data_IF_072449228468
#
_entry.id   IF_072449228468
#
_cell.length_a   1.000
_cell.length_b   1.000
_cell.length_c   1.000
_cell.angle_alpha   90.00
_cell.angle_beta   90.00
_cell.angle_gamma   90.00
#
_symmetry.space_group_name_H-M   'P 1'
#
loop_
_entity.id
_entity.type
_entity.pdbx_description
1 polymer ?
#
# COMPACT_ATOMS: atom_id res chain seq x y z
N UNK A 1 -15.53 15.66 -15.61
CA UNK A 1 -14.99 15.57 -14.11
C UNK A 1 -14.08 14.48 -14.42
N UNK A 2 -13.30 14.56 -13.33
CA UNK A 2 -12.32 13.09 -12.83
C UNK A 2 -12.20 13.73 -11.54
N UNK A 3 -13.23 12.14 -10.52
CA UNK A 3 -12.74 12.07 -9.28
C UNK A 3 -11.46 11.00 -9.01
N UNK A 4 -10.88 11.31 -8.25
CA UNK A 4 -9.80 10.49 -8.40
C UNK A 4 -9.17 10.35 -6.90
N UNK A 5 -10.07 10.04 -5.82
CA UNK A 5 -9.85 9.84 -4.38
C UNK A 5 -9.70 8.51 -3.71
N UNK A 6 -8.79 8.59 -2.61
CA UNK A 6 -8.25 7.27 -2.12
C UNK A 6 -9.61 7.51 -1.28
N UNK A 7 -9.79 6.27 -0.47
CA UNK A 7 -10.63 5.92 0.93
C UNK A 7 -10.26 6.99 2.23
N UNK A 8 -11.54 6.93 2.28
CA UNK A 8 -11.93 7.75 4.16
C UNK A 8 -11.71 6.69 5.29
N UNK A 9 -10.31 6.18 5.21
CA UNK A 9 -10.35 5.08 6.29
C UNK A 9 -10.99 5.19 7.58
N UNK A 10 -11.71 3.54 7.25
CA UNK A 10 -12.55 3.86 8.55
C UNK A 10 -14.32 3.48 8.48
N UNK A 11 -14.31 4.75 6.96
CA UNK A 11 -15.82 5.02 6.79
C UNK A 11 -16.34 4.46 5.19
N UNK A 12 -15.57 5.08 4.28
CA UNK A 12 -16.11 4.72 3.28
C UNK A 12 -14.53 4.14 2.33
N UNK A 13 -14.86 3.38 1.71
CA UNK A 13 -13.80 3.20 0.42
C UNK A 13 -13.66 3.93 -0.75
N UNK A 14 -12.72 3.70 -1.87
CA UNK A 14 -12.71 4.82 -2.68
C UNK A 14 -13.44 4.90 -3.77
N UNK A 15 -14.30 4.02 -3.73
CA UNK A 15 -14.85 3.71 -4.66
C UNK A 15 -16.54 4.24 -4.26
N UNK A 16 -16.89 4.23 -3.12
CA UNK A 16 -17.81 4.69 -2.75
C UNK A 16 -17.73 6.65 -2.29
N UNK A 17 -16.57 6.61 -2.22
CA UNK A 17 -16.10 7.97 -2.20
C UNK A 17 -16.18 8.80 -3.47
N UNK A 18 -16.15 7.76 -4.60
CA UNK A 18 -16.60 8.31 -5.75
C UNK A 18 -17.80 8.20 -6.29
N UNK A 19 -18.93 7.22 -5.78
CA UNK A 19 -20.06 7.39 -6.18
C UNK A 19 -20.64 8.20 -5.25
N UNK A 20 -20.50 8.91 -3.92
CA UNK A 20 -21.02 9.86 -3.36
C UNK A 20 -20.77 11.32 -3.60
N UNK A 21 -19.46 11.48 -4.32
CA UNK A 21 -19.07 12.46 -4.74
C UNK A 21 -19.91 12.65 -6.18
N UNK A 22 -19.86 11.78 -6.93
CA UNK A 22 -20.75 12.15 -8.08
C UNK A 22 -22.18 12.24 -7.90
N UNK A 23 -22.63 11.50 -6.94
CA UNK A 23 -24.02 11.73 -7.30
C UNK A 23 -24.48 13.30 -5.98
N UNK A 24 -23.72 14.07 -5.29
CA UNK A 24 -23.94 14.83 -5.06
C UNK A 24 -23.42 16.09 -5.84
N UNK A 25 -22.35 15.66 -7.39
CA UNK A 25 -22.55 16.79 -8.00
C UNK A 25 -23.49 16.75 -9.18
N UNK A 26 -24.62 15.20 -9.03
CA UNK A 26 -25.52 15.33 -10.07
C UNK A 26 -26.80 15.88 -9.70
N UNK A 27 -26.69 16.27 -8.07
CA UNK A 27 -27.87 16.92 -7.84
C UNK A 27 -28.14 18.40 -7.96
N UNK A 28 -26.69 19.21 -8.48
CA UNK A 28 -26.49 20.60 -8.98
C UNK A 28 -26.58 20.63 -10.04
N UNK A 29 -25.70 19.81 -11.05
CA UNK A 29 -25.28 19.15 -12.43
C UNK A 29 -25.78 18.10 -12.70
N UNK A 30 -27.19 17.58 -13.35
CA UNK A 30 -27.88 16.86 -13.31
C UNK A 30 -27.30 15.76 -14.36
N UNK A 31 -26.39 16.31 -15.82
CA UNK A 31 -26.31 15.71 -17.05
C UNK A 31 -24.48 15.30 -17.02
N UNK A 32 -24.16 16.04 -15.73
CA UNK A 32 -22.40 16.15 -15.50
C UNK A 32 -21.75 15.22 -15.95
N UNK A 33 -20.74 15.17 -16.75
CA UNK A 33 -20.05 14.12 -17.09
C UNK A 33 -18.98 14.04 -16.42
N UNK A 34 -19.05 12.15 -15.57
CA UNK A 34 -17.62 12.10 -14.35
C UNK A 34 -17.32 11.25 -14.96
N UNK A 35 -15.84 11.15 -14.81
CA UNK A 35 -15.19 9.61 -14.88
C UNK A 35 -14.90 9.37 -13.20
N UNK A 36 -14.97 8.50 -12.61
CA UNK A 36 -14.59 7.89 -11.58
C UNK A 36 -13.65 7.35 -11.46
N UNK A 37 -12.44 8.02 -10.66
CA UNK A 37 -11.08 6.81 -11.28
C UNK A 37 -10.69 6.54 -9.46
N UNK A 38 -10.97 5.39 -8.86
CA UNK A 38 -10.43 5.24 -6.84
C UNK A 38 -9.16 4.93 -7.50
N UNK A 39 -8.40 5.42 -6.20
CA UNK A 39 -6.61 5.81 -6.16
C UNK A 39 -6.73 5.38 -5.28
N UNK A 40 -5.01 4.75 -5.17
CA UNK A 40 -4.68 4.33 -3.98
C UNK A 40 -3.29 4.32 -3.77
N UNK A 41 -2.02 4.36 -2.56
CA UNK A 41 -1.03 4.78 -2.89
C UNK A 41 0.03 3.53 -2.54
N UNK A 42 -0.67 2.21 -2.59
CA UNK A 42 -0.06 1.00 -2.55
C UNK A 42 -0.47 0.42 -1.06
N UNK A 43 -1.35 1.08 -0.06
CA UNK A 43 -1.75 0.52 0.83
C UNK A 43 -2.79 -0.49 0.13
N UNK A 44 -3.90 -0.43 2.07
CA UNK A 44 -5.15 -1.20 1.64
C UNK A 44 -5.61 -0.60 0.42
N UNK A 45 -6.61 -1.48 0.06
CA UNK A 45 -7.21 -1.06 -1.40
C UNK A 45 -6.64 -0.72 -2.89
N UNK A 46 -5.51 -0.96 -3.00
CA UNK A 46 -5.01 -1.14 -4.03
C UNK A 46 -5.69 -2.34 -5.25
N UNK A 47 -5.68 -3.02 -4.63
CA UNK A 47 -6.09 -4.17 -5.85
C UNK A 47 -8.07 -3.41 -6.15
N UNK A 48 -8.44 -3.28 -5.19
CA UNK A 48 -9.63 -2.57 -5.56
C UNK A 48 -9.57 -1.38 -6.34
N UNK A 49 -8.66 -0.84 -6.52
CA UNK A 49 -8.65 0.45 -7.52
C UNK A 49 -8.25 -0.08 -8.68
N UNK A 50 -7.35 -1.05 -9.22
CA UNK A 50 -7.01 -1.72 -9.78
C UNK A 50 -8.16 -2.76 -10.38
N UNK A 51 -9.12 -3.22 -9.83
CA UNK A 51 -10.70 -3.47 -10.32
C UNK A 51 -11.48 -2.61 -11.06
N UNK A 52 -11.67 -1.65 -10.43
CA UNK A 52 -12.07 -0.35 -10.80
C UNK A 52 -12.25 0.51 -12.09
N UNK A 53 -10.77 0.12 -12.20
CA UNK A 53 -9.17 0.67 -13.58
C UNK A 53 -9.58 -0.42 -14.85
N UNK A 54 -11.01 -1.83 -14.39
CA UNK A 54 -11.01 -2.35 -15.15
C UNK A 54 -9.78 -3.91 -15.35
N UNK A 55 -9.04 -3.82 -14.23
CA UNK A 55 -8.42 -5.10 -13.61
C UNK A 55 -9.62 -6.54 -13.60
N UNK A 56 -9.26 -7.85 -13.96
CA UNK A 56 -9.76 -9.03 -13.38
C UNK A 56 -9.81 -9.29 -11.59
N UNK A 57 -10.28 -9.31 -11.04
CA UNK A 57 -10.04 -9.72 -10.03
C UNK A 57 -10.20 -11.25 -9.94
N UNK A 58 -9.06 -11.60 -9.15
CA UNK A 58 -8.52 -12.89 -8.56
C UNK A 58 -8.54 -13.85 -7.52
N UNK A 59 -9.38 -14.18 -6.82
CA UNK A 59 -9.24 -14.83 -5.80
C UNK A 59 -8.36 -16.14 -5.35
N UNK A 60 -7.57 -16.25 -4.63
CA UNK A 60 -6.76 -17.47 -4.15
C UNK A 60 -6.78 -17.64 -2.60
N UNK A 61 -6.58 -19.10 -1.84
CA UNK A 61 -6.44 -19.35 -0.96
C UNK A 61 -5.14 -19.54 -0.57
N UNK A 62 -4.47 -18.93 0.60
CA UNK A 62 -3.32 -18.47 1.07
C UNK A 62 -2.98 -18.30 2.65
N UNK A 63 -1.88 -18.45 2.94
CA UNK A 63 -1.69 -18.29 4.40
C UNK A 63 -1.76 -16.78 5.18
N UNK A 64 -2.77 -16.93 6.13
CA UNK A 64 -2.60 -15.27 6.55
C UNK A 64 -1.61 -15.44 7.50
N UNK A 65 -1.25 -14.36 8.29
CA UNK A 65 -0.38 -13.91 9.08
C UNK A 65 0.09 -14.44 10.14
N UNK A 66 -0.92 -14.99 10.87
CA UNK A 66 -0.52 -16.66 11.54
C UNK A 66 -0.39 -18.19 10.68
N UNK A 67 -0.42 -17.96 9.95
CA UNK A 67 -0.76 -19.65 9.39
C UNK A 67 -1.61 -20.05 8.72
N UNK A 68 -2.82 -19.66 9.71
CA UNK A 68 -4.87 -19.71 9.19
C UNK A 68 -4.74 -19.45 7.41
N UNK A 69 -5.69 -20.38 7.07
CA UNK A 69 -6.35 -20.06 5.46
C UNK A 69 -7.08 -18.82 5.42
N UNK A 70 -6.51 -18.25 4.70
CA UNK A 70 -7.56 -16.80 4.41
C UNK A 70 -7.84 -16.83 2.86
N UNK A 71 -8.64 -16.26 2.14
CA UNK A 71 -8.74 -15.90 0.91
C UNK A 71 -8.22 -14.41 0.57
N UNK A 72 -7.54 -14.48 -0.32
CA UNK A 72 -6.54 -13.30 -0.85
C UNK A 72 -7.04 -13.00 -2.71
N UNK A 73 -7.18 -11.85 -2.64
CA UNK A 73 -7.22 -11.26 -4.07
C UNK A 73 -5.97 -10.88 -4.74
N UNK A 74 -5.44 -10.57 -5.76
CA UNK A 74 -4.74 -10.05 -6.80
C UNK A 74 -5.72 -9.35 -8.08
N UNK A 75 -5.23 -8.39 -8.67
CA UNK A 75 -5.75 -7.86 -10.21
C UNK A 75 -4.79 -8.43 -10.99
N UNK A 76 -5.32 -8.98 -12.18
CA UNK A 76 -4.80 -8.59 -13.67
C UNK A 76 -5.63 -8.03 -14.82
N UNK A 77 -4.56 -7.43 -15.89
CA UNK A 77 -5.12 -7.25 -17.11
C UNK A 77 -3.73 -7.31 -17.83
N UNK A 78 -4.07 -8.24 -18.95
CA UNK A 78 -2.67 -8.64 -19.95
C UNK A 78 -1.98 -9.20 -19.33
N UNK A 79 -0.40 -8.55 -19.08
CA UNK A 79 0.20 -9.01 -18.43
C UNK A 79 1.34 -8.26 -17.25
N UNK A 80 -0.10 -7.74 -16.71
CA UNK A 80 0.34 -6.58 -15.52
C UNK A 80 -0.70 -7.50 -14.37
N UNK A 81 -0.07 -7.38 -13.29
CA UNK A 81 -0.90 -7.89 -12.37
C UNK A 81 -0.35 -6.66 -10.94
N UNK A 82 -1.44 -6.98 -10.09
CA UNK A 82 -1.54 -5.78 -9.11
C UNK A 82 -2.13 -6.62 -7.67
N UNK A 83 -0.59 -6.91 -6.76
CA UNK A 83 -0.91 -7.52 -5.20
C UNK A 83 -0.57 -7.00 -4.89
N UNK A 84 -1.70 -6.93 -3.81
CA UNK A 84 -1.31 -5.99 -2.30
C UNK A 84 -0.95 -6.97 -0.97
N UNK A 85 0.29 -6.68 -0.19
CA UNK A 85 0.75 -7.63 0.44
C UNK A 85 -0.31 -7.59 1.69
N UNK A 86 -1.55 -6.57 1.81
CA UNK A 86 -2.42 -6.69 3.12
C UNK A 86 -3.46 -7.59 2.67
N UNK A 87 -3.57 -8.01 1.87
CA UNK A 87 -4.09 -9.33 1.27
C UNK A 87 -4.08 -10.84 2.20
N UNK A 88 -3.21 -10.78 2.43
CA UNK A 88 -2.64 -11.92 3.14
C UNK A 88 -2.01 -11.71 4.11
N UNK A 89 -1.12 -10.79 4.49
CA UNK A 89 -0.04 -10.58 5.60
C UNK A 89 -0.45 -9.24 6.32
N UNK A 90 -1.62 -8.45 5.97
CA UNK A 90 -2.33 -7.02 6.91
C UNK A 90 -2.58 -7.22 8.31
N UNK A 91 -2.38 -6.20 8.99
CA UNK A 91 -3.24 -6.51 10.07
C UNK A 91 -4.29 -6.68 10.31
N UNK A 92 -5.43 -6.31 9.55
CA UNK A 92 -6.52 -6.36 9.33
C UNK A 92 -7.09 -7.82 8.99
N UNK A 93 -5.75 -9.27 8.80
CA UNK A 93 -6.06 -9.91 8.78
C UNK A 93 -5.98 -10.84 10.28
N UNK A 94 -5.58 -10.44 11.21
CA UNK A 94 -5.15 -10.69 12.69
C UNK A 94 -7.05 -10.64 12.93
N UNK A 95 -7.24 -11.32 13.89
CA UNK A 95 -8.12 -11.68 14.45
C UNK A 95 -8.23 -10.16 15.69
N UNK A 96 -9.55 -9.70 15.75
CA UNK A 96 -9.40 -8.45 16.64
C UNK A 96 -8.81 -8.43 17.93
N UNK A 97 -7.93 -7.50 17.81
CA UNK A 97 -7.32 -6.81 19.33
C UNK A 97 -6.57 -7.98 19.68
N UNK A 98 -5.65 -9.21 18.46
CA UNK A 98 -4.83 -9.62 18.70
C UNK A 98 -3.53 -8.80 17.56
N UNK A 99 -2.16 -9.01 18.08
CA UNK A 99 -0.82 -8.83 17.52
C UNK A 99 -0.03 -9.83 17.67
N UNK A 100 0.98 -9.89 16.96
CA UNK A 100 2.22 -11.05 16.69
C UNK A 100 2.90 -10.74 15.98
N UNK A 101 3.57 -9.49 16.68
CA UNK A 101 4.73 -8.69 15.62
C UNK A 101 6.00 -10.00 15.45
N UNK A 102 6.24 -11.36 16.61
CA UNK A 102 6.95 -11.75 16.85
C UNK A 102 6.81 -13.28 15.78
N UNK A 103 5.86 -13.58 15.32
CA UNK A 103 5.57 -14.60 14.85
C UNK A 103 4.45 -14.31 13.59
N UNK A 104 4.33 -13.12 13.10
CA UNK A 104 3.59 -13.02 11.76
C UNK A 104 4.35 -13.12 10.62
N UNK A 105 3.74 -13.98 9.51
CA UNK A 105 4.79 -14.14 8.69
C UNK A 105 3.73 -13.84 7.01
N UNK A 106 4.94 -13.39 6.23
CA UNK A 106 4.87 -12.90 5.02
C UNK A 106 4.72 -14.22 3.89
N UNK A 107 4.39 -15.04 4.31
CA UNK A 107 4.37 -16.58 3.73
C UNK A 107 3.38 -16.41 2.61
N UNK A 108 1.97 -16.02 3.12
CA UNK A 108 0.83 -15.56 1.96
C UNK A 108 1.04 -14.79 0.95
N UNK A 109 2.05 -13.59 0.99
CA UNK A 109 2.14 -12.74 0.65
C UNK A 109 3.20 -13.08 -1.10
N UNK A 110 4.08 -14.09 -0.37
CA UNK A 110 5.09 -14.87 -1.86
C UNK A 110 3.81 -15.70 -2.50
N UNK A 111 2.88 -16.32 -1.32
CA UNK A 111 2.03 -17.13 -2.19
C UNK A 111 1.27 -16.36 -3.09
N UNK A 112 0.73 -15.12 -3.10
CA UNK A 112 0.22 -14.07 -3.75
C UNK A 112 0.97 -13.44 -5.60
N UNK A 113 1.97 -13.37 -5.14
CA UNK A 113 3.32 -12.91 -6.07
C UNK A 113 3.60 -14.43 -6.69
N UNK A 114 3.40 -16.15 -6.59
CA UNK A 114 3.06 -17.29 -7.23
C UNK A 114 1.66 -16.80 -7.88
N UNK A 115 1.23 -16.96 -7.48
CA UNK A 115 -0.14 -16.84 -8.41
C UNK A 115 -0.44 -15.77 -9.70
N UNK A 116 0.43 -14.74 -9.15
CA UNK A 116 0.18 -13.31 -9.93
C UNK A 116 1.66 -13.89 -11.65
N UNK A 117 2.58 -14.86 -11.12
CA UNK A 117 3.58 -15.51 -12.20
C UNK A 117 2.36 -16.52 -12.66
N UNK A 118 2.29 -17.08 -11.97
CA UNK A 118 1.27 -18.29 -12.82
C UNK A 118 0.09 -17.92 -13.32
N UNK A 119 -0.25 -16.28 -13.03
CA UNK A 119 -1.50 -15.70 -14.33
C UNK A 119 -0.72 -15.62 -15.11
N UNK A 120 0.71 -15.72 -15.53
CA UNK A 120 1.57 -15.32 -16.43
C UNK A 120 1.69 -13.78 -16.83
N UNK A 121 1.87 -13.13 -15.51
CA UNK A 121 2.25 -12.21 -15.19
C UNK A 121 3.48 -11.36 -15.57
N UNK A 122 4.30 -10.56 -16.46
CA UNK A 122 5.61 -9.68 -16.43
C UNK A 122 5.46 -8.82 -15.89
N UNK A 123 4.65 -8.09 -15.52
CA UNK A 123 4.79 -6.83 -14.69
C UNK A 123 4.19 -7.12 -13.29
N UNK A 124 4.83 -7.02 -12.60
CA UNK A 124 4.22 -7.18 -11.34
C UNK A 124 4.48 -5.40 -10.28
N UNK A 125 3.25 -4.85 -9.95
CA UNK A 125 3.22 -3.74 -8.59
C UNK A 125 2.55 -4.52 -7.66
N UNK A 126 3.73 -4.63 -6.45
CA UNK A 126 3.68 -5.16 -4.90
C UNK A 126 3.22 -3.96 -4.43
N UNK A 127 1.76 -3.75 -3.90
CA UNK A 127 1.62 -2.96 -2.65
C UNK A 127 1.74 -3.53 -1.58
N UNK A 128 2.27 -2.53 -0.36
CA UNK A 128 3.08 -3.16 0.74
C UNK A 128 2.57 -2.21 1.69
N UNK A 129 1.59 -1.68 1.66
CA UNK A 129 1.30 -0.62 2.77
C UNK A 129 0.43 -1.65 4.09
N UNK A 130 0.31 -1.64 5.25
CA UNK A 130 -1.02 -2.23 6.17
C UNK A 130 -0.16 -3.45 6.72
N UNK A 131 1.02 -3.55 6.30
CA UNK A 131 1.68 -5.09 6.94
C UNK A 131 1.43 -5.10 8.90
N UNK A 132 1.35 -6.76 9.25
CA UNK A 132 1.32 -7.44 10.13
C UNK A 132 2.18 -7.76 10.85
N UNK A 133 3.75 -7.72 9.86
CA UNK A 133 4.76 -8.65 9.65
C UNK A 133 6.03 -7.95 9.88
N UNK A 134 7.20 -8.57 10.49
CA UNK A 134 8.51 -7.89 10.66
C UNK A 134 9.14 -8.85 10.54
N UNK A 135 9.52 -9.60 9.17
CA UNK A 135 10.01 -11.37 9.36
C UNK A 135 11.17 -11.22 8.06
N UNK A 136 11.58 -9.04 7.75
CA UNK A 136 12.37 -9.46 6.43
C UNK A 136 12.20 -9.57 5.08
N UNK A 137 10.73 -10.00 5.04
CA UNK A 137 10.13 -10.81 3.75
C UNK A 137 10.43 -12.26 3.90
N UNK A 138 11.19 -13.00 4.60
CA UNK A 138 11.56 -14.24 4.57
C UNK A 138 10.41 -15.18 4.60
N UNK A 139 9.22 -15.10 5.53
CA UNK A 139 8.24 -15.97 4.60
C UNK A 139 7.84 -15.70 3.13
N UNK A 140 7.79 -14.30 2.71
CA UNK A 140 7.92 -14.40 0.84
C UNK A 140 8.69 -15.40 0.06
N UNK A 141 9.65 -14.99 0.90
CA UNK A 141 10.75 -16.06 -0.13
C UNK A 141 10.81 -17.33 0.06
N UNK A 142 10.65 -17.86 1.41
CA UNK A 142 9.84 -19.65 0.95
C UNK A 142 9.15 -19.80 0.61
N UNK A 143 7.91 -19.09 0.26
CA UNK A 143 6.37 -19.30 -0.42
C UNK A 143 6.81 -19.30 -2.00
N UNK A 144 7.94 -18.49 -2.35
CA UNK A 144 8.63 -18.46 -3.44
C UNK A 144 10.03 -19.20 -4.01
N UNK A 145 10.09 -20.52 -3.14
CA UNK A 145 11.15 -21.37 -3.29
C UNK A 145 12.58 -21.19 -2.56
N UNK A 146 13.01 -19.71 -1.92
CA UNK A 146 14.25 -20.17 -0.89
C UNK A 146 13.67 -20.74 0.63
N UNK A 147 14.85 -21.66 1.45
CA UNK A 147 14.71 -22.13 2.40
C UNK A 147 16.39 -21.30 2.81
N UNK A 148 15.18 -21.26 4.56
CA UNK A 148 15.50 -20.98 5.84
C UNK A 148 15.66 -21.85 7.01
N UNK A 149 17.05 -22.26 7.40
CA UNK A 149 16.96 -23.32 8.20
C UNK A 149 18.11 -23.52 9.18
N UNK A 150 17.59 -23.89 10.42
CA UNK A 150 18.59 -24.23 11.43
C UNK A 150 19.92 -24.71 11.65
N UNK A 151 20.00 -24.82 12.91
CA UNK A 151 21.53 -25.65 12.70
C UNK A 151 21.16 -27.31 12.78
N UNK A 152 19.75 -27.61 13.21
CA UNK A 152 19.81 -28.76 12.69
C UNK A 152 19.06 -28.94 11.43
N UNK A 153 19.08 -28.14 11.01
CA UNK A 153 18.73 -28.48 8.91
C UNK A 153 17.00 -28.28 8.90
N UNK A 154 16.42 -28.12 10.07
CA UNK A 154 14.50 -27.66 9.93
C UNK A 154 14.62 -26.60 9.81
N UNK A 155 13.36 -25.76 8.60
CA UNK A 155 12.72 -24.83 8.82
C UNK A 155 12.85 -24.09 9.97
N UNK A 156 13.38 -22.74 9.68
CA UNK A 156 13.06 -22.06 11.03
C UNK A 156 11.60 -21.48 11.56
N UNK A 157 10.56 -21.24 12.71
CA UNK A 157 9.60 -20.92 12.92
C UNK A 157 9.33 -19.80 11.89
N UNK A 158 7.86 -19.77 11.72
CA UNK A 158 8.04 -18.71 11.19
C UNK A 158 7.35 -17.08 11.37
N UNK A 159 7.89 -15.87 10.88
CA UNK A 159 8.04 -14.54 11.59
C UNK A 159 9.47 -14.34 11.93
N UNK A 160 9.47 -13.11 11.77
CA UNK A 160 10.80 -12.44 12.53
C UNK A 160 11.46 -12.88 13.91
N UNK A 161 11.33 -13.56 14.85
CA UNK A 161 10.98 -13.73 15.74
C UNK A 161 12.02 -15.77 15.58
N UNK A 162 11.80 -16.08 14.87
CA UNK A 162 12.39 -17.14 14.01
C UNK A 162 13.71 -16.96 13.48
N UNK A 163 13.93 -15.68 12.59
CA UNK A 163 14.81 -15.59 12.18
C UNK A 163 16.58 -15.41 13.56
N UNK A 164 16.30 -15.77 14.49
CA UNK A 164 17.18 -16.01 15.99
C UNK A 164 17.97 -17.23 15.70
N UNK A 165 17.04 -18.19 14.97
CA UNK A 165 17.52 -19.27 14.93
C UNK A 165 18.57 -19.88 13.73
N UNK A 166 18.30 -18.82 12.58
CA UNK A 166 19.14 -19.26 11.69
C UNK A 166 20.17 -19.34 11.37
N UNK A 167 20.33 -20.93 10.54
CA UNK A 167 21.61 -21.11 10.28
C UNK A 167 22.61 -21.09 9.28
N UNK A 168 21.48 -21.48 8.24
CA UNK A 168 22.03 -20.99 6.75
C UNK A 168 20.31 -20.75 5.62
N UNK A 169 21.13 -20.00 4.47
CA UNK A 169 19.94 -19.53 3.77
C UNK A 169 20.43 -19.56 2.20
N UNK A 170 19.18 -20.71 1.54
CA UNK A 170 19.41 -21.09 0.29
C UNK A 170 18.28 -20.09 -0.70
N UNK A 171 19.04 -19.49 -1.62
CA UNK A 171 18.20 -18.97 -2.64
C UNK A 171 17.77 -19.79 -3.70
N UNK A 172 18.75 -21.18 -4.00
CA UNK A 172 18.76 -21.36 -5.35
C UNK A 172 17.05 -22.07 -5.81
N UNK A 173 16.63 -22.51 -5.07
CA UNK A 173 15.33 -22.63 -5.37
C UNK A 173 14.18 -21.69 -5.73
N UNK A 174 14.47 -20.29 -5.81
CA UNK A 174 13.61 -19.33 -5.56
C UNK A 174 13.18 -19.26 -7.41
N UNK A 175 11.99 -19.54 -7.23
CA UNK A 175 11.17 -19.53 -8.84
C UNK A 175 11.52 -18.68 -9.92
N UNK A 176 12.42 -19.46 -10.61
CA UNK A 176 13.12 -18.76 -12.64
C UNK A 176 12.57 -17.61 -12.96
N UNK A 177 11.42 -17.61 -12.82
CA UNK A 177 10.40 -16.73 -13.39
C UNK A 177 10.98 -14.99 -13.17
N UNK A 178 11.02 -15.03 -11.98
CA UNK A 178 11.43 -13.72 -11.26
C UNK A 178 12.58 -13.06 -11.67
N UNK A 179 13.27 -13.98 -12.55
CA UNK A 179 14.78 -13.10 -13.09
C UNK A 179 13.84 -12.46 -14.00
N UNK A 180 13.10 -12.82 -14.32
CA UNK A 180 12.36 -12.44 -16.12
C UNK A 180 11.30 -11.33 -15.95
N UNK A 181 10.51 -11.44 -14.68
CA UNK A 181 9.52 -10.27 -14.39
C UNK A 181 9.97 -8.93 -14.42
N UNK A 182 9.29 -8.11 -14.31
CA UNK A 182 9.29 -6.82 -13.40
C UNK A 182 8.42 -6.46 -12.38
N UNK A 183 9.22 -6.53 -11.03
CA UNK A 183 8.77 -6.52 -9.86
C UNK A 183 8.95 -5.02 -9.59
N UNK A 184 7.98 -4.10 -9.08
CA UNK A 184 7.59 -2.94 -8.68
C UNK A 184 6.97 -2.92 -7.30
N UNK A 185 8.27 -2.75 -6.33
CA UNK A 185 7.67 -2.04 -5.04
C UNK A 185 6.82 -0.78 -4.67
N UNK A 186 5.69 -1.04 -4.72
CA UNK A 186 5.02 0.34 -4.86
C UNK A 186 5.19 0.89 -3.09
N UNK A 187 5.67 2.02 -2.60
CA UNK A 187 6.52 2.27 -1.64
C UNK A 187 7.06 3.47 -0.94
N UNK A 188 6.46 4.42 -0.37
CA UNK A 188 6.77 6.03 -0.15
C UNK A 188 7.59 5.75 1.00
N UNK A 189 8.31 4.57 1.94
CA UNK A 189 8.92 4.25 3.13
C UNK A 189 10.69 3.96 2.64
N UNK A 190 11.41 4.81 3.36
CA UNK A 190 12.84 5.23 3.12
C UNK A 190 13.49 4.28 4.02
N UNK A 191 12.95 4.01 4.75
CA UNK A 191 13.92 3.55 6.36
C UNK A 191 14.25 2.21 5.64
N UNK A 192 15.67 1.97 6.35
CA UNK A 192 16.40 1.24 6.14
C UNK A 192 16.05 -0.32 7.21
N UNK A 193 16.46 -1.48 7.06
CA UNK A 193 16.05 -2.74 7.31
C UNK A 193 16.20 -2.61 8.70
N UNK A 194 17.33 -2.36 9.31
CA UNK A 194 17.49 -2.01 10.68
C UNK A 194 18.21 -1.02 11.71
N UNK A 195 18.12 -0.68 12.73
CA UNK A 195 18.87 0.13 13.40
C UNK A 195 17.35 1.17 13.71
N UNK A 196 18.18 2.44 14.44
CA UNK A 196 16.91 3.51 15.36
C UNK A 196 16.14 3.92 14.30
N UNK A 197 16.25 3.99 13.11
CA UNK A 197 15.34 3.93 11.87
C UNK A 197 14.79 2.83 11.31
N UNK A 198 15.41 1.86 11.44
CA UNK A 198 14.72 0.93 10.74
C UNK A 198 13.21 -0.04 11.30
N UNK A 199 12.94 -0.85 10.41
CA UNK A 199 11.24 -1.36 9.91
C UNK A 199 11.21 -2.05 11.70
N UNK A 200 11.84 -2.82 12.42
CA UNK A 200 11.36 -2.40 14.41
C UNK A 200 11.64 -1.26 14.98
N UNK A 201 12.48 -0.79 14.56
CA UNK A 201 12.01 0.78 15.15
C UNK A 201 10.76 1.23 15.41
N UNK A 202 10.44 1.94 13.83
CA UNK A 202 9.35 2.55 13.23
C UNK A 202 8.22 2.14 13.36
N UNK A 203 7.93 0.69 13.41
CA UNK A 203 6.92 0.36 13.05
C UNK A 203 6.35 -1.37 13.31
N UNK A 204 7.67 -1.89 14.46
CA UNK A 204 7.17 -2.52 15.19
C UNK A 204 5.87 -2.30 16.79
N UNK A 205 5.93 -1.05 16.63
CA UNK A 205 5.04 -0.70 18.09
C UNK A 205 3.70 -0.91 17.56
N UNK A 206 3.55 0.03 16.63
CA UNK A 206 1.87 0.02 16.10
C UNK A 206 1.72 -1.98 15.56
N UNK A 207 2.10 -2.54 15.63
CA UNK A 207 1.92 -3.74 15.17
C UNK A 207 1.91 -4.75 16.65
N UNK A 208 2.45 -3.92 17.78
CA UNK A 208 2.01 -4.86 18.98
C UNK A 208 3.25 -5.25 19.70
N UNK A 209 4.30 -4.56 18.94
CA UNK A 209 5.87 -5.20 20.01
C UNK A 209 5.99 -4.38 20.50
N UNK A 210 6.22 -4.42 21.87
CA UNK A 210 6.73 -4.53 22.95
C UNK A 210 8.66 -3.82 22.83
N UNK A 211 9.00 -2.46 23.73
CA UNK A 211 10.62 -2.18 23.60
C UNK A 211 11.06 -3.97 23.42
N UNK A 212 11.32 -4.69 24.31
CA UNK A 212 12.07 -5.80 24.24
C UNK A 212 12.03 -6.82 22.91
N UNK A 213 10.56 -6.82 22.39
CA UNK A 213 10.29 -7.41 21.66
C UNK A 213 10.88 -6.35 20.13
N UNK A 214 11.16 -5.05 20.04
CA UNK A 214 11.49 -4.54 18.68
C UNK A 214 13.06 -4.88 18.52
N UNK A 215 14.23 -4.80 19.66
CA UNK A 215 15.42 -5.12 20.11
C UNK A 215 15.71 -7.09 19.42
N UNK A 216 14.68 -7.30 20.17
CA UNK A 216 15.09 -8.61 19.57
C UNK A 216 14.44 -9.10 17.71
N UNK A 217 13.67 -7.96 17.53
CA UNK A 217 13.41 -8.17 15.93
C UNK A 217 14.70 -7.35 15.33
N UNK A 218 15.28 -6.14 15.41
CA UNK A 218 16.44 -5.70 15.06
C UNK A 218 17.62 -6.85 15.05
N UNK A 219 17.52 -7.16 16.35
CA UNK A 219 18.89 -7.95 16.28
C UNK A 219 18.48 -9.43 15.21
N UNK A 220 17.32 -9.74 15.12
CA UNK A 220 16.79 -11.06 14.35
C UNK A 220 16.82 -11.02 13.26
N UNK A 221 17.07 -9.80 12.25
CA UNK A 221 16.85 -9.10 11.08
C UNK A 221 18.62 -8.58 10.60
N UNK A 222 18.91 -8.51 11.44
CA UNK A 222 20.39 -8.37 11.75
C UNK A 222 21.13 -9.37 11.43
N UNK A 223 21.01 -10.40 11.91
CA UNK A 223 21.36 -12.05 12.22
C UNK A 223 21.06 -12.60 10.57
N UNK A 224 19.57 -12.27 10.32
CA UNK A 224 19.29 -12.89 8.80
C UNK A 224 20.14 -12.13 7.54
N UNK A 225 20.57 -10.98 7.65
CA UNK A 225 21.00 -10.45 7.12
C UNK A 225 22.95 -10.56 6.84
N UNK A 226 23.66 -11.32 8.09
CA UNK A 226 24.54 -12.01 7.99
C UNK A 226 24.53 -13.57 7.48
N UNK A 227 23.41 -13.71 7.51
CA UNK A 227 23.50 -15.62 7.14
C UNK A 227 23.06 -15.34 5.70
N UNK A 228 22.21 -14.00 5.01
CA UNK A 228 22.18 -14.16 3.45
C UNK A 228 23.53 -13.45 3.21
N UNK A 229 24.52 -12.70 3.94
CA UNK A 229 26.00 -12.57 3.08
C UNK A 229 26.58 -13.79 3.19
N UNK A 230 26.27 -14.98 3.36
CA UNK A 230 27.21 -15.69 3.34
C UNK A 230 26.82 -16.61 1.95
N UNK A 231 25.39 -16.22 1.33
CA UNK A 231 24.84 -17.02 0.11
C UNK A 231 25.05 -15.82 -0.79
N UNK A 232 24.94 -14.80 -0.80
CA UNK A 232 25.27 -13.47 -1.80
C UNK A 232 26.07 -12.98 -1.58
N UNK A 233 26.82 -12.57 -0.92
CA UNK A 233 27.88 -11.64 -0.39
C UNK A 233 27.53 -10.26 0.15
N UNK A 234 28.50 -9.30 -0.35
CA UNK A 234 27.91 -7.80 0.34
C UNK A 234 26.75 -7.49 0.06
N UNK A 235 26.24 -8.05 -1.21
CA UNK A 235 24.64 -7.48 -1.31
C UNK A 235 23.92 -7.69 -0.50
N UNK A 236 24.18 -8.50 0.79
CA UNK A 236 22.69 -8.59 1.51
C UNK A 236 23.19 -7.45 2.25
N UNK A 237 24.23 -7.06 2.77
CA UNK A 237 24.71 -5.61 3.63
C UNK A 237 24.04 -4.29 2.89
N UNK A 238 24.42 -4.19 1.95
CA UNK A 238 23.64 -3.13 0.72
C UNK A 238 22.45 -3.70 0.65
N UNK A 239 21.64 -4.56 0.76
CA UNK A 239 20.03 -4.08 0.53
C UNK A 239 19.73 -4.04 1.71
N UNK A 240 20.11 -4.52 2.66
CA UNK A 240 19.44 -3.54 4.39
C UNK A 240 19.68 -2.87 4.46
N UNK A 241 20.64 -2.45 4.45
CA UNK A 241 20.98 -0.40 4.14
C UNK A 241 20.29 0.77 3.45
N UNK A 242 19.84 -0.51 1.99
CA UNK A 242 18.94 0.88 1.19
C UNK A 242 17.53 1.47 1.82
N UNK A 243 17.50 2.48 1.00
CA UNK A 243 16.16 2.90 1.32
C UNK A 243 14.97 2.38 1.01
N UNK A 244 13.64 1.86 1.77
CA UNK A 244 12.83 1.45 1.75
C UNK A 244 13.14 -0.15 2.42
N UNK A 245 14.35 -0.51 2.13
CA UNK A 245 14.55 -2.46 2.50
C UNK A 245 13.64 -2.18 4.25
N UNK A 246 13.28 -1.28 4.91
CA UNK A 246 12.23 -1.97 6.56
C UNK A 246 11.00 -2.02 5.89
N UNK A 247 10.51 -1.02 4.53
CA UNK A 247 9.02 -0.76 4.33
C UNK A 247 8.35 -2.76 4.27
N UNK A 248 7.43 -1.97 5.54
CA UNK A 248 6.23 -3.47 5.49
C UNK A 248 6.97 -4.75 6.32
N UNK A 249 7.83 -4.28 7.47
CA UNK A 249 8.26 -4.45 8.20
C UNK A 249 9.73 -5.76 7.57
N UNK A 250 10.56 -5.04 6.32
CA UNK A 250 11.15 -5.53 5.56
C UNK A 250 10.96 -6.64 5.15
N UNK A 251 9.48 -6.47 4.23
CA UNK A 251 9.34 -6.91 2.87
C UNK A 251 9.79 -6.57 1.71
N UNK A 252 9.98 -4.95 2.12
CA UNK A 252 11.18 -3.96 1.08
C UNK A 252 12.79 -5.05 0.66
N UNK A 253 13.16 -5.10 2.12
CA UNK A 253 14.13 -6.08 1.92
C UNK A 253 14.35 -7.26 0.90
N UNK A 254 13.64 -7.96 1.20
CA UNK A 254 12.96 -9.43 0.83
C UNK A 254 12.53 -8.95 -0.70
N UNK A 255 12.13 -7.80 -1.00
CA UNK A 255 11.72 -7.33 -2.63
C UNK A 255 12.92 -7.48 -3.18
N UNK A 256 13.72 -6.35 -2.66
CA UNK A 256 15.33 -6.03 -3.37
C UNK A 256 15.99 -7.70 -3.49
N UNK A 257 15.96 -8.51 -2.91
CA UNK A 257 16.67 -9.87 -2.83
C UNK A 257 16.02 -10.47 -4.25
N UNK A 258 14.45 -10.00 -4.68
CA UNK A 258 13.64 -10.85 -5.28
C UNK A 258 14.40 -9.72 -7.30
N UNK A 259 14.99 -8.73 -6.87
CA UNK A 259 15.11 -7.84 -7.97
C UNK A 259 14.76 -6.46 -8.37
N UNK A 260 13.30 -6.42 -7.04
CA UNK A 260 12.48 -5.11 -7.38
C UNK A 260 13.07 -4.05 -7.40
N UNK A 261 12.23 -2.68 -8.11
CA UNK A 261 12.43 -2.27 -8.06
C UNK A 261 11.56 -0.69 -7.14
N UNK A 262 12.06 -0.03 -6.84
CA UNK A 262 11.55 0.82 -5.74
C UNK A 262 10.25 1.91 -6.20
N UNK A 263 9.36 2.39 -6.48
CA UNK A 263 9.00 3.63 -6.92
C UNK A 263 7.30 3.71 -5.90
N UNK A 264 7.55 5.70 -6.20
CA UNK A 264 6.34 6.02 -5.45
C UNK A 264 5.28 4.92 -5.24
N UNK A 265 4.35 5.03 -4.00
CA UNK A 265 3.00 4.43 -4.20
C UNK A 265 2.02 5.16 -5.32
N UNK A 266 1.96 6.12 -5.19
CA UNK A 266 0.96 6.89 -6.07
C UNK A 266 1.75 7.35 -7.48
N UNK A 267 2.91 6.92 -7.59
CA UNK A 267 2.84 7.45 -8.96
C UNK A 267 3.07 6.45 -9.98
N UNK A 268 2.96 4.97 -9.18
CA UNK A 268 2.84 3.87 -10.35
C UNK A 268 1.35 3.35 -10.24
N UNK A 269 0.70 3.64 -9.12
CA UNK A 269 -0.64 3.45 -9.17
C UNK A 269 -1.45 4.45 -10.56
N UNK A 270 -1.12 5.34 -10.28
CA UNK A 270 -1.23 6.46 -11.47
C UNK A 270 -1.27 6.07 -12.83
N UNK A 271 -0.07 5.49 -13.27
CA UNK A 271 0.69 4.93 -14.23
C UNK A 271 -0.49 3.64 -14.65
N UNK A 272 -0.33 2.59 -14.29
CA UNK A 272 -0.99 1.09 -13.93
C UNK A 272 -2.80 1.74 -14.02
N UNK A 273 -3.40 2.28 -13.62
CA UNK A 273 -4.58 2.85 -13.41
C UNK A 273 -5.21 3.67 -14.62
N UNK A 274 -3.98 4.48 -16.03
CA UNK A 274 -4.45 5.08 -17.11
C UNK A 274 -4.70 6.52 -16.34
N UNK A 275 -4.16 6.94 -15.73
CA UNK A 275 -4.99 8.43 -14.88
C UNK A 275 -4.33 9.44 -16.09
N UNK A 276 -3.50 9.23 -16.95
CA UNK A 276 -3.25 10.39 -18.17
C UNK A 276 -4.16 10.33 -18.95
N UNK A 277 -4.71 9.33 -19.29
CA UNK A 277 -5.70 9.00 -20.60
C UNK A 277 -7.12 9.66 -20.24
N UNK A 278 -7.38 9.39 -18.50
CA UNK A 278 -8.59 9.87 -17.72
C UNK A 278 -8.17 11.48 -17.71
N UNK A 279 -7.22 12.06 -17.51
CA UNK A 279 -7.32 13.39 -17.46
C UNK A 279 -7.75 13.99 -19.18
N UNK A 280 -7.81 13.30 -20.36
CA UNK A 280 -8.21 13.92 -21.04
C UNK A 280 -9.33 14.33 -20.89
N UNK A 281 -10.03 15.47 -21.59
CA UNK A 281 -11.33 16.25 -21.47
C UNK A 281 -11.94 16.46 -19.99
N UNK A 282 -11.10 15.83 -19.18
CA UNK A 282 -11.22 16.66 -17.88
C UNK A 282 -10.86 18.10 -17.02
N UNK A 283 -11.79 18.82 -16.74
CA UNK A 283 -11.73 20.30 -16.51
C UNK A 283 -11.60 20.48 -15.06
N UNK A 284 -11.92 19.75 -14.42
CA UNK A 284 -11.53 19.96 -12.86
C UNK A 284 -11.18 18.30 -12.61
N UNK A 285 -10.66 18.15 -11.90
CA UNK A 285 -9.56 17.01 -11.09
C UNK A 285 -10.60 16.90 -9.14
N UNK A 286 -10.81 15.60 -8.63
CA UNK A 286 -11.10 15.92 -7.42
C UNK A 286 -10.69 14.89 -6.75
N UNK A 287 -9.82 15.25 -6.36
CA UNK A 287 -9.10 13.91 -5.37
C UNK A 287 -9.39 13.88 -3.37
N UNK A 288 -8.41 13.40 -2.86
CA UNK A 288 -8.84 13.15 -1.76
C UNK A 288 -8.36 12.02 -0.97
N UNK A 289 -8.78 12.02 0.61
CA UNK A 289 -8.54 11.15 1.41
C UNK A 289 -9.52 11.71 3.01
N UNK A 290 -9.17 10.47 3.65
CA UNK A 290 -10.01 10.93 5.20
C UNK A 290 -9.42 12.24 6.16
N UNK A 291 -8.53 12.31 6.21
CA UNK A 291 -7.13 13.24 6.61
C UNK A 291 -6.35 14.28 5.96
N UNK A 292 -6.63 15.39 5.21
CA UNK A 292 -5.59 16.31 4.89
C UNK A 292 -4.40 16.90 6.23
N UNK A 293 -3.45 16.37 5.80
CA UNK A 293 -2.51 16.19 7.26
C UNK A 293 -1.10 16.42 6.53
N UNK A 294 0.21 16.90 6.85
CA UNK A 294 1.63 17.09 6.63
C UNK A 294 2.00 15.50 6.24
N UNK A 295 1.39 14.51 6.51
CA UNK A 295 1.69 13.47 5.82
C UNK A 295 1.24 12.85 4.45
N UNK A 296 0.07 13.88 3.93
CA UNK A 296 -0.43 14.14 2.52
C UNK A 296 0.55 14.44 1.35
N UNK A 297 1.63 15.20 2.15
CA UNK A 297 2.03 15.94 1.22
C UNK A 297 3.53 15.14 0.82
N UNK A 298 3.83 14.34 1.78
CA UNK A 298 4.51 13.31 1.44
C UNK A 298 4.30 11.94 0.84
N UNK A 299 3.85 12.08 -0.54
CA UNK A 299 3.35 11.25 -1.78
C UNK A 299 2.52 10.44 -1.41
N UNK A 300 1.27 10.59 -0.87
CA UNK A 300 -0.09 10.18 -0.61
C UNK A 300 -0.83 10.30 -1.75
N UNK A 301 -1.66 10.02 -1.86
CA UNK A 301 -2.88 9.94 -2.97
C UNK A 301 -2.96 11.29 -3.28
N UNK A 302 -3.41 12.18 -2.50
CA UNK A 302 -3.77 13.57 -2.85
C UNK A 302 -2.71 14.59 -3.53
N UNK A 303 -1.49 14.32 -2.83
CA UNK A 303 -0.66 15.54 -3.56
C UNK A 303 -0.14 14.53 -4.82
N UNK A 304 0.25 13.06 -5.04
CA UNK A 304 0.41 12.36 -6.08
C UNK A 304 -0.68 12.92 -7.23
N UNK A 305 -1.64 12.98 -6.87
CA UNK A 305 -3.37 13.17 -8.01
C UNK A 305 -3.10 14.46 -8.38
N UNK A 306 -2.77 15.35 -7.40
CA UNK A 306 -2.50 17.12 -7.69
C UNK A 306 -1.16 17.00 -8.66
N UNK A 307 -0.25 16.57 -8.11
CA UNK A 307 1.02 16.55 -8.65
C UNK A 307 0.88 16.47 -10.45
N UNK A 308 0.13 15.23 -10.80
CA UNK A 308 0.11 14.62 -11.88
C UNK A 308 -1.17 15.73 -12.67
N UNK A 309 -2.28 15.78 -12.34
CA UNK A 309 -3.62 16.91 -13.18
C UNK A 309 -2.65 18.47 -13.56
N UNK A 310 -2.04 18.69 -12.52
CA UNK A 310 -1.15 19.76 -12.42
C UNK A 310 -0.15 20.04 -13.86
N UNK A 311 0.57 19.04 -13.99
CA UNK A 311 1.59 18.68 -14.77
C UNK A 311 0.58 18.91 -16.41
N UNK A 312 -0.60 18.62 -16.43
CA UNK A 312 -1.85 18.73 -17.60
C UNK A 312 -2.00 19.78 -17.86
N UNK A 313 -1.70 20.61 -16.46
CA UNK A 313 -2.53 22.21 -16.46
C UNK A 313 -4.11 21.96 -16.04
N UNK A 314 -4.15 21.09 -14.82
CA UNK A 314 -5.84 20.70 -14.53
C UNK A 314 -5.93 21.22 -13.26
N UNK A 315 -7.14 21.79 -12.81
CA UNK A 315 -7.55 22.51 -11.55
C UNK A 315 -7.53 21.30 -10.77
N UNK A 316 -7.13 21.90 -9.81
CA UNK A 316 -7.65 20.15 -8.53
C UNK A 316 -8.43 20.92 -7.46
N UNK A 317 -9.46 20.23 -6.76
CA UNK A 317 -9.70 20.02 -5.70
C UNK A 317 -9.77 19.07 -4.60
N UNK A 318 -9.78 19.29 -2.97
CA UNK A 318 -9.86 17.86 -2.46
C UNK A 318 -11.06 18.11 -1.69
N UNK A 319 -11.50 16.51 -1.41
CA UNK A 319 -12.40 16.25 -0.63
C UNK A 319 -12.08 15.85 0.86
N UNK A 320 -12.56 15.82 2.01
CA UNK A 320 -11.98 14.96 2.88
C UNK A 320 -12.18 14.75 4.35
N UNK A 321 -12.62 13.84 5.35
CA UNK A 321 -12.66 13.86 6.44
C UNK A 321 -12.60 15.16 7.45
N UNK A 322 -11.27 15.41 7.48
CA UNK A 322 -10.72 16.16 8.27
C UNK A 322 -9.36 16.83 7.30
N UNK A 323 -9.72 18.40 7.51
CA UNK A 323 -8.72 19.18 6.87
C UNK A 323 -7.32 19.80 8.26
N UNK A 324 -6.47 19.50 8.53
CA UNK A 324 -5.30 19.68 8.59
C UNK A 324 -4.40 20.85 9.00
N UNK A 325 -4.57 20.65 7.38
CA UNK A 325 -3.29 21.70 6.55
C UNK A 325 -3.69 22.86 6.34
N UNK A 326 -2.58 24.26 6.41
CA UNK A 326 -3.41 25.61 6.14
C UNK A 326 -3.28 25.64 4.58
N UNK A 327 -3.76 26.90 4.10
CA UNK A 327 -4.59 26.77 2.61
C UNK A 327 -3.07 27.00 2.14
N UNK A 328 -1.87 27.58 2.23
CA UNK A 328 -1.10 27.74 2.20
C UNK A 328 0.12 26.44 1.58
N UNK A 329 -0.32 25.83 2.15
CA UNK A 329 0.11 24.27 1.88
C UNK A 329 -0.61 23.10 0.74
N UNK A 330 -1.68 23.72 1.16
CA UNK A 330 -2.82 22.77 -0.25
C UNK A 330 -2.12 23.48 -0.94
N UNK A 331 -1.76 24.83 -1.52
CA UNK A 331 -1.38 25.82 -2.83
C UNK A 331 -0.04 24.80 -3.27
N UNK A 332 0.69 24.52 -2.50
CA UNK A 332 1.98 24.14 -2.67
C UNK A 332 1.95 22.18 -2.89
N UNK A 333 0.57 21.88 -2.68
CA UNK A 333 0.61 20.46 -3.43
C UNK A 333 -0.60 20.47 -4.31
N UNK A 334 -0.16 21.53 -5.03
CA UNK A 334 -1.24 22.01 -6.25
C UNK A 334 -2.56 21.95 -5.96
N UNK A 335 -3.50 21.70 -4.78
CA UNK A 335 -4.67 21.56 -4.67
C UNK A 335 -5.46 23.10 -4.07
N UNK A 336 -6.37 23.72 -5.33
CA UNK A 336 -6.70 24.95 -4.94
C UNK A 336 -7.84 25.46 -4.00
N UNK A 337 -8.33 23.85 -3.55
CA UNK A 337 -8.93 24.25 -2.35
C UNK A 337 -9.58 22.35 -1.65
N UNK A 338 -9.41 22.93 -0.38
CA UNK A 338 -10.07 21.46 -0.19
C UNK A 338 -11.39 22.04 0.48
N UNK A 339 -12.33 20.58 0.91
CA UNK A 339 -13.93 20.66 0.94
C UNK A 339 -13.67 19.63 2.56
N UNK A 340 -13.44 19.51 3.74
CA UNK A 340 -13.63 18.78 4.62
C UNK A 340 -14.78 18.32 4.92
N UNK A 341 -15.78 17.26 5.21
CA UNK A 341 -16.75 16.90 5.95
C UNK A 341 -17.27 17.52 7.04
N UNK A 342 -16.04 18.16 8.35
CA UNK A 342 -16.18 19.23 9.33
C UNK A 342 -17.18 20.41 8.85
N UNK A 343 -16.79 21.01 7.81
CA UNK A 343 -17.36 22.08 6.95
C UNK A 343 -19.04 22.00 7.03
N UNK A 344 -19.74 20.81 7.09
CA UNK A 344 -21.02 20.71 7.00
C UNK A 344 -21.48 19.78 8.08
N UNK A 345 -20.78 19.31 8.74
CA UNK A 345 -21.07 18.63 10.30
C UNK A 345 -19.59 18.77 11.29
N UNK A 346 -20.22 19.59 12.29
CA UNK A 346 -18.76 19.89 12.88
C UNK A 346 -18.31 18.47 13.57
N UNK A 347 -19.19 17.61 13.98
CA UNK A 347 -19.14 16.25 14.94
C UNK A 347 -18.17 15.26 13.96
N UNK A 348 -17.03 15.12 14.47
CA UNK A 348 -16.41 14.52 13.91
C UNK A 348 -16.87 12.46 13.50
N UNK A 349 -17.63 12.07 14.98
CA UNK A 349 -17.84 10.91 15.15
C UNK A 349 -18.80 10.87 14.01
N UNK A 350 -20.04 11.88 13.95
CA UNK A 350 -21.30 11.85 13.12
C UNK A 350 -20.45 11.76 11.40
N UNK A 351 -19.12 12.49 11.04
CA UNK A 351 -18.44 12.64 9.61
C UNK A 351 -18.12 10.97 9.53
N UNK A 352 -17.73 10.33 10.53
CA UNK A 352 -17.34 8.98 10.89
C UNK A 352 -18.56 7.82 10.19
N UNK A 353 -19.61 8.30 10.64
CA UNK A 353 -20.71 7.13 10.45
C UNK A 353 -21.57 7.66 9.63
N UNK A 354 -21.56 8.77 9.34
CA UNK A 354 -22.96 9.05 7.97
C UNK A 354 -22.01 10.20 7.08
N UNK A 355 -20.25 9.53 6.53
CA UNK A 355 -19.63 10.11 5.65
C UNK A 355 -20.25 10.01 4.68
N UNK A 356 -21.03 8.96 3.96
CA UNK A 356 -21.89 9.00 2.73
C UNK A 356 -22.48 10.73 2.72
N UNK A 357 -23.82 10.63 3.21
CA UNK A 357 -24.63 11.86 3.00
C UNK A 357 -23.45 13.11 3.21
N UNK A 358 -22.71 13.33 4.17
CA UNK A 358 -22.39 14.26 4.29
C UNK A 358 -21.50 14.70 2.85
N UNK A 359 -20.81 13.79 2.86
CA UNK A 359 -19.84 13.90 1.39
C UNK A 359 -21.03 14.38 -0.38
N UNK A 360 -22.27 14.10 0.08
CA UNK A 360 -23.07 14.17 -1.31
C UNK A 360 -22.93 15.54 -1.28
N UNK A 361 -23.57 16.39 0.01
CA UNK A 361 -23.33 17.64 0.64
C UNK A 361 -22.39 18.48 -0.03
N UNK A 362 -21.17 17.98 0.31
CA UNK A 362 -19.65 18.56 0.60
C UNK A 362 -20.17 18.70 -1.03
N UNK A 363 -20.39 17.88 -2.16
CA UNK A 363 -19.91 17.30 -3.58
C UNK A 363 -20.78 18.97 -4.32
N UNK A 364 -21.90 18.62 -3.38
CA UNK A 364 -23.31 19.86 -3.66
C UNK A 364 -22.76 21.31 -3.77
N UNK A 365 -21.81 21.49 -3.01
CA UNK A 365 -21.18 22.96 -3.03
C UNK A 365 -19.80 22.87 -4.13
N UNK A 366 -19.17 21.65 -4.03
CA UNK A 366 -18.34 21.68 -5.08
C UNK A 366 -19.19 22.15 -6.48
N UNK A 367 -19.82 21.76 -6.24
CA UNK A 367 -20.56 21.98 -8.29
C UNK A 367 -21.10 23.27 -7.99
N UNK A 368 -21.19 23.65 -6.78
CA UNK A 368 -21.57 25.11 -7.23
C UNK A 368 -20.40 26.79 -7.26
N UNK A 369 -19.67 25.79 -6.64
CA UNK A 369 -18.70 26.95 -6.67
C UNK A 369 -17.66 26.64 -7.94
N UNK A 370 -17.60 25.47 -8.30
CA UNK A 370 -17.06 25.94 -10.16
C UNK A 370 -18.11 25.38 -11.46
N UNK A 371 -18.99 24.85 -11.04
CA UNK A 371 -19.92 24.55 -11.84
C UNK A 371 -21.07 25.47 -12.45
N UNK A 372 -21.46 26.19 -11.83
CA UNK A 372 -22.42 27.18 -11.61
C UNK A 372 -21.95 28.26 -11.65
#
# INVERSE_FOLDING_TARGET
MLIAADKFKGSLTAVQVAERVTAGLRRVVPDLEVTAMPVADGGDGTVDAAVAAGFERREIRVAGPLGDEVTAAFAVRGDTAVVEMAEASGLQRLPKGVFAPLTSSTYGSGELLRAALDAGARTIVFGVGGSATTDGGAGMLSALGARFLDAEGEPVPPGGGGLTDLASADLTGLDPRLTSVDLILASDVDNPLTGPKGAPAVYGPQKGAAPDDVDALDAALGHYTKVLEKSIGGKAAEYAAASGAGAAGGIGYGALLLGARFRPGIDVMLDVLGFASALEGATLVITGEGSLDEQTLHGKAPAGVAAAARAEGKEVVAVCGRLSLPPQSLGHAGIRRAYPLTSVEPDVAKCIADAGPILERVAENIARDFLV
#
